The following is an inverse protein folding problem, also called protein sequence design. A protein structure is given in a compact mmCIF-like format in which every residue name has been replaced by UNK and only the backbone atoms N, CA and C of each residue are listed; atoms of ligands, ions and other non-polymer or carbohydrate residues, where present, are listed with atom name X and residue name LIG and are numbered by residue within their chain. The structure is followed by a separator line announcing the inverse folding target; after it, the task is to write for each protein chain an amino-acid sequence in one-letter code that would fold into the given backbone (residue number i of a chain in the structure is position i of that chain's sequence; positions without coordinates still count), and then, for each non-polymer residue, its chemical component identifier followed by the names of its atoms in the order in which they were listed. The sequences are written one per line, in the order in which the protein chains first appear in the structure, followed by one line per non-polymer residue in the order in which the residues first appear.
data_IF_538481543401
#
_entry.id   IF_538481543401
#
_cell.length_a   1.000
_cell.length_b   1.000
_cell.length_c   1.000
_cell.angle_alpha   90.00
_cell.angle_beta   90.00
_cell.angle_gamma   90.00
#
_symmetry.space_group_name_H-M   'P 1'
#
loop_
_entity.id
_entity.type
_entity.pdbx_description
1 polymer ?
#
# COMPACT_ATOMS: atom_id res chain seq x y z
N UNK A 1 -10.13 -25.76 -1.45
CA UNK A 1 -10.03 -25.01 -0.57
C UNK A 1 -11.86 -24.32 -1.15
N UNK A 2 -12.87 -24.37 -0.88
CA UNK A 2 -14.02 -23.70 -1.14
C UNK A 2 -14.58 -22.28 -0.56
N UNK A 3 -14.91 -21.44 -1.72
CA UNK A 3 -15.19 -20.29 -1.30
C UNK A 3 -15.58 -19.65 0.49
N UNK A 4 -16.46 -20.90 0.83
CA UNK A 4 -16.88 -20.45 1.87
C UNK A 4 -16.30 -20.70 3.54
N UNK A 5 -15.11 -21.94 2.83
CA UNK A 5 -13.73 -21.64 3.77
C UNK A 5 -12.90 -20.13 3.42
N UNK A 6 -12.64 -19.51 2.66
CA UNK A 6 -11.91 -18.53 2.89
C UNK A 6 -12.46 -17.57 3.34
N UNK A 7 -13.78 -17.30 3.62
CA UNK A 7 -14.89 -16.45 4.48
C UNK A 7 -14.54 -16.71 5.73
N UNK A 8 -14.94 -18.02 5.71
CA UNK A 8 -14.33 -18.34 7.36
C UNK A 8 -13.52 -18.04 8.26
N UNK A 9 -12.27 -18.47 7.53
CA UNK A 9 -11.13 -18.23 7.64
C UNK A 9 -10.18 -16.65 7.97
N UNK A 10 -11.31 -16.22 7.01
CA UNK A 10 -11.19 -14.23 7.14
C UNK A 10 -11.77 -13.81 8.26
N UNK A 11 -13.14 -14.44 8.71
CA UNK A 11 -13.90 -13.75 9.99
C UNK A 11 -12.97 -14.47 10.73
N UNK A 12 -12.75 -15.46 11.46
CA UNK A 12 -11.63 -15.86 12.27
C UNK A 12 -10.65 -15.34 12.38
N UNK A 13 -9.66 -14.67 11.61
CA UNK A 13 -9.01 -13.57 11.88
C UNK A 13 -9.24 -11.92 11.70
N UNK A 14 -10.01 -11.98 11.58
CA UNK A 14 -11.11 -11.25 11.93
C UNK A 14 -11.11 -10.88 13.65
N UNK A 15 -11.75 -11.14 13.81
CA UNK A 15 -11.86 -12.24 15.20
C UNK A 15 -10.38 -11.57 16.13
N UNK A 16 -9.71 -12.14 15.77
CA UNK A 16 -8.22 -12.30 16.74
C UNK A 16 -7.59 -10.72 16.18
N UNK A 17 -7.91 -10.04 15.20
CA UNK A 17 -7.54 -8.81 15.51
C UNK A 17 -8.17 -7.59 15.91
N UNK A 18 -9.32 -7.87 16.48
CA UNK A 18 -10.16 -6.80 16.97
C UNK A 18 -9.63 -6.24 18.34
N UNK A 19 -8.94 -7.74 19.14
CA UNK A 19 -8.42 -7.25 20.42
C UNK A 19 -7.03 -6.46 20.15
N UNK A 20 -6.57 -5.81 19.13
CA UNK A 20 -5.25 -5.20 19.25
C UNK A 20 -5.53 -3.51 19.13
N UNK A 21 -6.00 -3.16 20.70
CA UNK A 21 -6.20 -1.92 20.78
C UNK A 21 -4.61 -1.05 20.32
N UNK A 22 -5.08 0.37 19.69
CA UNK A 22 -4.39 1.18 18.70
C UNK A 22 -3.20 1.47 19.05
N UNK A 23 -2.05 0.92 18.46
CA UNK A 23 -0.84 0.10 19.21
C UNK A 23 -0.60 1.59 18.12
N UNK A 24 0.71 2.85 19.21
CA UNK A 24 0.94 3.86 18.02
C UNK A 24 1.76 3.23 16.44
N UNK A 25 1.04 4.03 15.46
CA UNK A 25 1.63 3.67 14.27
C UNK A 25 3.20 3.60 14.23
N UNK A 26 4.33 2.51 14.40
CA UNK A 26 5.32 2.35 14.35
C UNK A 26 5.59 2.36 13.10
N UNK A 27 6.04 3.04 12.50
CA UNK A 27 6.56 3.26 10.66
C UNK A 27 7.31 1.38 10.58
N UNK A 28 6.58 0.90 10.19
CA UNK A 28 7.33 -1.23 9.86
C UNK A 28 7.19 -0.21 8.88
N UNK A 29 8.61 -1.29 7.93
CA UNK A 29 9.18 -1.22 6.50
C UNK A 29 8.27 -2.34 5.71
N UNK A 30 8.04 -2.73 4.99
CA UNK A 30 6.86 -3.48 4.07
C UNK A 30 7.70 -4.77 3.88
N UNK A 31 7.79 -6.00 4.40
CA UNK A 31 8.71 -6.78 3.37
C UNK A 31 8.35 -7.23 2.52
N UNK A 32 9.25 -7.59 1.53
CA UNK A 32 9.22 -8.04 0.08
C UNK A 32 8.28 -8.78 -0.21
N UNK A 33 7.70 -10.06 0.34
CA UNK A 33 6.53 -10.50 -0.05
C UNK A 33 5.13 -9.45 0.41
N UNK A 34 5.30 -8.97 1.20
CA UNK A 34 3.97 -8.01 1.19
C UNK A 34 3.44 -7.33 -0.09
N UNK A 35 4.93 -6.71 -0.40
CA UNK A 35 4.88 -5.25 -1.78
C UNK A 35 4.76 -6.55 -2.99
N UNK A 36 4.30 -7.17 -2.85
CA UNK A 36 4.86 -8.33 -3.76
C UNK A 36 3.45 -8.82 -4.29
N UNK A 37 2.51 -8.80 -2.99
CA UNK A 37 1.24 -9.33 -2.95
C UNK A 37 0.41 -8.10 -2.80
N UNK A 38 0.63 -7.00 -2.81
CA UNK A 38 0.04 -5.69 -3.14
C UNK A 38 0.17 -5.64 -4.46
N UNK A 39 1.46 -5.46 -5.39
CA UNK A 39 1.35 -5.41 -6.63
C UNK A 39 0.59 -6.39 -7.32
N UNK A 40 0.61 -7.64 -7.02
CA UNK A 40 -0.26 -8.45 -7.90
C UNK A 40 -1.91 -8.02 -7.84
N UNK A 41 -2.40 -7.99 -6.11
CA UNK A 41 -3.50 -7.38 -6.10
C UNK A 41 -4.14 -6.22 -7.21
N UNK A 42 -2.44 -5.11 -7.46
CA UNK A 42 -2.54 -4.22 -8.30
C UNK A 42 -2.83 -4.05 -9.11
N UNK A 43 -2.41 -5.23 -9.91
CA UNK A 43 -2.52 -5.63 -11.41
C UNK A 43 -4.15 -6.05 -11.85
N UNK A 44 -4.92 -6.34 -10.75
CA UNK A 44 -6.18 -6.79 -10.85
C UNK A 44 -7.25 -5.56 -10.63
N UNK A 45 -6.74 -4.87 -9.91
CA UNK A 45 -7.87 -3.76 -9.18
C UNK A 45 -6.31 -2.72 -8.88
N UNK A 46 -6.96 -1.69 -8.99
CA UNK A 46 -6.14 -0.17 -9.37
C UNK A 46 -7.18 0.40 -8.02
N UNK A 47 -8.04 0.65 -7.53
CA UNK A 47 -9.23 0.70 -6.93
C UNK A 47 -9.78 -0.19 -6.17
N UNK A 48 -9.47 -0.73 -5.09
CA UNK A 48 -9.73 -1.57 -4.37
C UNK A 48 -10.65 -0.89 -3.38
N UNK A 49 -12.05 -1.62 -3.36
CA UNK A 49 -12.76 -1.16 -2.32
C UNK A 49 -12.56 -1.19 -0.22
N UNK A 50 -12.88 -0.35 0.57
CA UNK A 50 -12.88 -0.22 1.74
C UNK A 50 -12.73 -1.55 2.36
N UNK A 51 -13.75 -2.44 2.00
CA UNK A 51 -14.26 -4.38 1.94
C UNK A 51 -12.49 -4.79 1.94
N UNK A 52 -12.41 -5.03 0.71
CA UNK A 52 -11.35 -5.70 0.22
C UNK A 52 -10.07 -4.90 0.65
N UNK A 53 -9.38 -3.72 0.99
CA UNK A 53 -8.68 -3.28 1.87
C UNK A 53 -8.51 -3.80 3.19
N UNK A 54 -9.33 -4.18 4.07
CA UNK A 54 -9.61 -4.48 5.34
C UNK A 54 -8.90 -5.90 5.45
N UNK A 55 -9.14 -6.83 3.82
CA UNK A 55 -9.17 -7.78 3.81
C UNK A 55 -7.51 -8.20 3.20
N UNK A 56 -6.82 -7.33 2.45
CA UNK A 56 -5.63 -7.52 2.19
C UNK A 56 -4.78 -7.29 3.10
N UNK A 57 -5.45 -5.68 4.01
CA UNK A 57 -4.90 -5.75 6.00
C UNK A 57 -4.84 -6.85 6.73
N UNK A 58 -5.96 -7.77 6.72
CA UNK A 58 -6.22 -9.02 7.70
C UNK A 58 -4.91 -10.00 7.20
N UNK A 59 -4.87 -10.70 6.06
CA UNK A 59 -4.17 -11.34 5.43
C UNK A 59 -2.77 -10.96 5.22
N UNK A 60 -1.98 -9.67 4.75
CA UNK A 60 -0.86 -8.87 5.28
C UNK A 60 -0.60 -9.06 6.20
N UNK A 61 -1.27 -9.24 7.64
CA UNK A 61 -1.72 -8.71 8.70
C UNK A 61 -0.46 -7.17 8.86
N UNK A 62 -1.08 -6.00 8.03
CA UNK A 62 -0.53 -4.52 8.18
C UNK A 62 -1.51 -3.82 8.53
N UNK A 63 -1.45 -2.66 9.05
CA UNK A 63 -3.33 -1.77 8.91
C UNK A 63 -3.24 -1.47 7.93
N UNK A 64 -4.94 -1.21 7.60
CA UNK A 64 -5.88 -0.39 6.99
C UNK A 64 -5.23 0.60 6.28
N UNK A 65 -4.73 1.13 6.80
CA UNK A 65 -4.44 2.61 6.77
C UNK A 65 -2.97 2.70 5.92
N UNK A 66 -2.35 1.71 6.13
CA UNK A 66 -1.13 1.21 5.55
C UNK A 66 -1.22 0.58 3.93
N UNK A 67 -2.55 -0.14 3.53
CA UNK A 67 -2.84 -0.30 2.75
C UNK A 67 -3.23 0.63 1.74
N UNK A 68 -4.27 1.40 2.75
CA UNK A 68 -4.68 3.14 1.31
C UNK A 68 -3.51 3.67 0.96
N UNK A 69 -2.82 4.18 1.98
CA UNK A 69 -1.32 4.62 1.38
C UNK A 69 -0.30 3.80 0.39
N UNK A 70 -0.30 2.78 -0.10
CA UNK A 70 0.48 2.34 -0.57
C UNK A 70 -0.60 1.92 -1.68
N UNK A 71 -1.54 1.97 -2.28
CA UNK A 71 -2.94 1.88 -3.53
C UNK A 71 -2.84 3.44 -3.98
N UNK A 72 -2.65 4.47 -2.86
CA UNK A 72 -2.73 5.82 -3.33
C UNK A 72 -1.13 6.28 -3.73
N UNK A 73 -0.26 5.78 -3.19
CA UNK A 73 0.99 5.90 -4.18
C UNK A 73 1.71 4.92 -5.34
N UNK A 74 0.58 3.83 -5.45
CA UNK A 74 0.60 2.90 -6.67
C UNK A 74 0.18 3.21 -7.45
N UNK A 75 -1.28 4.32 -7.58
CA UNK A 75 -1.16 4.87 -8.48
C UNK A 75 -0.88 6.41 -8.50
N UNK A 76 -0.16 6.85 -8.08
CA UNK A 76 0.39 8.68 -8.12
C UNK A 76 1.80 7.79 -8.74
N UNK A 77 2.81 6.41 -8.88
CA UNK A 77 3.28 5.82 -9.38
C UNK A 77 3.13 5.96 -10.76
N UNK A 78 1.68 5.53 -10.98
CA UNK A 78 1.04 5.02 -12.51
C UNK A 78 0.53 6.26 -13.59
N UNK A 79 0.46 6.99 -13.02
CA UNK A 79 0.05 8.50 -13.12
C UNK A 79 1.39 9.29 -13.23
N UNK A 80 2.34 9.39 -13.01
CA UNK A 80 3.53 9.87 -13.32
C UNK A 80 4.00 9.37 -14.12
N UNK A 81 4.40 8.11 -14.64
CA UNK A 81 4.96 6.86 -15.42
C UNK A 81 4.26 7.82 -16.41
N UNK A 82 2.48 8.21 -16.61
CA UNK A 82 2.33 8.39 -18.04
C UNK A 82 2.38 10.09 -18.16
N UNK A 83 3.01 10.85 -17.64
CA UNK A 83 3.36 12.01 -17.37
C UNK A 83 4.78 12.53 -17.36
N UNK A 84 5.95 11.48 -17.08
CA UNK A 84 7.10 11.45 -17.20
C UNK A 84 8.02 10.48 -16.84
N UNK A 85 8.28 9.60 -17.76
CA UNK A 85 8.52 8.25 -17.44
C UNK A 85 9.84 7.52 -16.41
N UNK A 86 9.82 8.43 -15.59
CA UNK A 86 11.16 8.14 -15.26
C UNK A 86 11.82 8.53 -14.00
N UNK A 87 11.13 9.29 -12.92
CA UNK A 87 10.90 9.76 -11.26
C UNK A 87 10.58 8.77 -10.00
N UNK A 88 11.28 7.74 -9.99
CA UNK A 88 11.72 6.82 -9.01
C UNK A 88 10.96 5.34 -8.76
N UNK A 89 12.18 4.61 -7.57
CA UNK A 89 12.45 3.39 -7.67
C UNK A 89 11.16 2.60 -6.13
N UNK A 90 11.30 1.77 -6.20
CA UNK A 90 10.37 1.56 -4.44
C UNK A 90 10.86 1.39 -3.34
N UNK A 91 11.61 2.38 -3.20
CA UNK A 91 12.37 2.36 -1.90
C UNK A 91 12.45 4.06 -1.33
N UNK A 92 11.52 4.31 -1.43
CA UNK A 92 10.93 5.32 -0.35
C UNK A 92 11.90 7.21 -0.78
N UNK A 93 12.86 6.57 -1.35
CA UNK A 93 14.35 7.78 -2.33
C UNK A 93 13.55 8.89 -2.61
N UNK A 94 13.35 10.52 -2.71
CA UNK A 94 12.96 11.18 -3.60
C UNK A 94 13.79 11.71 -4.30
N UNK A 95 13.49 11.60 -5.52
CA UNK A 95 15.24 11.93 -6.94
C UNK A 95 15.74 12.38 -6.22
N UNK A 96 16.88 12.87 -6.53
CA UNK A 96 17.65 14.28 -6.36
C UNK A 96 17.21 15.25 -7.13
N UNK A 97 16.63 15.24 -8.65
CA UNK A 97 15.76 15.72 -9.53
C UNK A 97 14.33 16.36 -9.10
N UNK A 98 13.93 15.99 -8.68
CA UNK A 98 12.81 16.05 -7.60
C UNK A 98 13.11 17.10 -6.96
N UNK A 99 14.14 17.54 -6.07
CA UNK A 99 14.64 18.01 -4.87
C UNK A 99 15.12 19.12 -5.59
N UNK A 100 16.12 19.21 -6.68
CA UNK A 100 16.44 19.99 -7.56
C UNK A 100 15.87 21.06 -8.09
N UNK A 101 14.82 20.71 -8.62
CA UNK A 101 13.93 21.51 -9.30
C UNK A 101 12.66 22.20 -8.40
N UNK A 102 12.36 21.82 -6.93
CA UNK A 102 11.77 22.45 -5.49
C UNK A 102 12.70 23.57 -5.48
N UNK A 103 14.32 22.99 -4.96
CA UNK A 103 14.92 24.02 -4.66
C UNK A 103 14.87 25.65 -5.94
N UNK A 104 14.71 25.08 -7.23
CA UNK A 104 15.59 26.01 -8.35
C UNK A 104 14.30 26.78 -8.60
N UNK A 105 12.89 26.59 -8.15
CA UNK A 105 11.55 26.82 -8.37
C UNK A 105 11.50 27.89 -6.34
N UNK A 106 12.25 27.53 -5.73
CA UNK A 106 12.02 28.64 -4.42
C UNK A 106 12.96 29.52 -4.25
N UNK A 107 13.49 30.42 -6.09
CA UNK A 107 14.48 31.25 -5.79
C UNK A 107 13.23 32.38 -5.82
N UNK A 108 12.81 33.21 -5.37
CA UNK A 108 12.18 34.42 -5.23
C UNK A 108 13.69 35.80 -5.03
#
# INVERSE_FOLDING_TARGET
MDEKEYDTVIGLLKLKSMNKSQTPHVKSKKTLKQKRILERVFQITSYPSSITQQDISIILNIPQRSVQIWFQNARHKLKNRTNKDELLDDNNEIPPSVLFKLVNDNKI
#
